data_IF_805596998319
#
_entry.id   IF_805596998319
#
_cell.length_a   1.000
_cell.length_b   1.000
_cell.length_c   1.000
_cell.angle_alpha   90.00
_cell.angle_beta   90.00
_cell.angle_gamma   90.00
#
_symmetry.space_group_name_H-M   'P 1'
#
loop_
_entity.id
_entity.type
_entity.pdbx_description
1 polymer ?
#
# COMPACT_ATOMS: atom_id res chain seq x y z
N UNK A 1 3.95 12.15 6.09
CA UNK A 1 2.31 12.66 6.83
C UNK A 1 1.40 11.19 6.83
N UNK A 2 1.84 10.52 6.00
CA UNK A 2 1.22 8.90 5.97
C UNK A 2 1.44 8.61 7.11
N UNK A 3 2.66 7.94 7.88
CA UNK A 3 3.38 7.46 8.59
C UNK A 3 2.45 8.00 10.43
N UNK A 4 1.31 8.99 10.03
CA UNK A 4 0.44 9.09 11.11
C UNK A 4 -1.03 8.66 10.82
N UNK A 5 -1.49 8.38 9.65
CA UNK A 5 -2.52 8.14 9.20
C UNK A 5 -3.04 6.53 9.45
N UNK A 6 -2.28 5.55 9.26
CA UNK A 6 -2.07 4.33 10.49
C UNK A 6 -2.35 4.40 11.78
N UNK A 7 -1.95 5.02 12.23
CA UNK A 7 -2.18 5.31 14.07
C UNK A 7 -3.62 6.12 14.28
N UNK A 8 -3.61 7.02 13.80
CA UNK A 8 -5.11 7.98 13.56
C UNK A 8 -6.40 6.83 13.66
N UNK A 9 -6.41 6.03 11.90
CA UNK A 9 -7.50 4.85 11.81
C UNK A 9 -7.08 3.80 12.68
N UNK A 10 -6.05 3.57 13.39
CA UNK A 10 -6.55 2.77 14.52
C UNK A 10 -6.73 3.18 15.90
N UNK A 11 -6.67 4.25 15.87
CA UNK A 11 -7.57 4.86 17.17
C UNK A 11 -8.59 5.18 17.16
N UNK A 12 -9.47 5.71 15.73
CA UNK A 12 -10.81 5.68 15.28
C UNK A 12 -11.91 4.36 15.51
N UNK A 13 -10.67 2.92 15.31
CA UNK A 13 -11.49 1.54 15.24
C UNK A 13 -11.60 1.57 16.31
N UNK A 14 -10.42 1.47 17.53
CA UNK A 14 -10.78 1.75 19.12
C UNK A 14 -11.73 1.91 19.73
N UNK A 15 -11.53 3.10 19.41
CA UNK A 15 -12.60 4.05 19.98
C UNK A 15 -14.20 4.07 19.55
N UNK A 16 -13.92 3.50 18.27
CA UNK A 16 -15.51 2.94 17.29
C UNK A 16 -16.03 1.96 17.94
N UNK A 17 -14.96 0.78 17.95
CA UNK A 17 -15.28 -0.33 18.68
C UNK A 17 -15.72 -0.73 19.93
N UNK A 18 -15.08 0.15 20.76
CA UNK A 18 -15.38 0.28 22.05
C UNK A 18 -16.66 1.15 22.81
N UNK A 19 -17.11 2.24 22.08
CA UNK A 19 -17.92 3.14 22.47
C UNK A 19 -19.56 3.09 21.70
N UNK A 20 -19.41 2.64 20.22
CA UNK A 20 -20.28 2.26 19.37
C UNK A 20 -20.96 3.47 18.68
N UNK A 21 -20.08 4.76 18.56
CA UNK A 21 -20.12 5.75 18.53
C UNK A 21 -19.14 6.79 17.70
N UNK A 22 -19.86 7.07 16.11
CA UNK A 22 -18.87 7.54 15.91
C UNK A 22 -18.84 8.80 16.20
N UNK A 23 -19.95 9.74 16.92
CA UNK A 23 -19.28 11.10 17.64
C UNK A 23 -18.31 11.12 18.66
N UNK A 24 -18.45 10.31 19.48
CA UNK A 24 -17.44 10.03 20.55
C UNK A 24 -16.02 9.69 19.59
N UNK A 25 -16.27 9.07 18.93
CA UNK A 25 -14.69 8.65 18.22
C UNK A 25 -14.23 10.18 17.68
N UNK A 26 -15.23 10.88 17.03
CA UNK A 26 -14.59 11.80 16.05
C UNK A 26 -13.96 13.17 17.30
N UNK A 27 -14.56 13.23 18.47
CA UNK A 27 -14.54 13.80 20.02
C UNK A 27 -13.10 13.79 20.15
N UNK A 28 -12.39 12.21 20.78
CA UNK A 28 -11.40 11.83 20.57
C UNK A 28 -10.19 12.11 19.80
N UNK A 29 -10.65 12.14 18.52
CA UNK A 29 -9.45 12.42 17.27
C UNK A 29 -9.33 13.56 17.61
N UNK A 30 -10.29 14.45 17.73
CA UNK A 30 -10.24 15.86 17.98
C UNK A 30 -9.34 16.90 18.75
N UNK A 31 -9.36 15.46 19.83
CA UNK A 31 -8.41 16.12 20.99
C UNK A 31 -7.32 15.57 20.98
N UNK A 32 -6.29 14.75 20.02
CA UNK A 32 -5.08 14.07 19.68
C UNK A 32 -3.90 15.35 19.38
N UNK A 33 -3.29 15.29 19.19
CA UNK A 33 -1.85 15.71 19.11
C UNK A 33 -1.56 15.51 17.73
N UNK A 34 -2.87 16.02 16.83
CA UNK A 34 -2.70 15.58 15.51
C UNK A 34 -3.01 16.83 14.87
N UNK A 35 -2.06 18.06 14.27
CA UNK A 35 -2.10 19.29 14.16
C UNK A 35 -3.26 19.41 12.74
N UNK A 36 -3.34 18.81 11.74
CA UNK A 36 -3.90 18.51 10.42
C UNK A 36 -5.53 18.44 10.90
N UNK A 37 -5.23 17.18 11.16
CA UNK A 37 -6.53 15.96 11.50
C UNK A 37 -7.43 15.97 12.66
N UNK A 38 -6.85 16.78 13.85
CA UNK A 38 -7.44 16.96 15.16
C UNK A 38 -8.20 18.59 14.62
N UNK A 39 -8.02 19.65 14.26
CA UNK A 39 -8.43 20.80 14.15
C UNK A 39 -9.85 20.48 12.46
N UNK A 40 -9.52 19.13 11.58
CA UNK A 40 -10.57 19.04 10.55
C UNK A 40 -11.66 18.42 11.17
N UNK A 41 -11.48 17.23 12.25
CA UNK A 41 -12.25 16.57 13.24
C UNK A 41 -12.85 17.66 14.46
N UNK A 42 -12.58 18.58 14.72
CA UNK A 42 -13.36 19.55 15.29
C UNK A 42 -14.66 20.83 14.64
N UNK A 43 -13.55 20.95 13.38
CA UNK A 43 -14.59 21.73 12.45
C UNK A 43 -16.40 20.56 12.15
N UNK A 44 -15.87 19.41 11.90
CA UNK A 44 -16.69 18.16 11.54
C UNK A 44 -17.47 17.89 12.53
N UNK A 45 -17.23 17.93 13.92
CA UNK A 45 -17.76 17.58 15.28
C UNK A 45 -18.49 18.88 15.62
N UNK A 46 -17.83 20.22 15.15
CA UNK A 46 -18.94 21.25 15.55
C UNK A 46 -20.42 21.39 14.20
N UNK A 47 -20.36 21.20 13.04
CA UNK A 47 -21.29 20.81 12.37
C UNK A 47 -21.79 19.43 13.27
N UNK A 48 -21.64 18.45 13.42
CA UNK A 48 -22.47 17.17 13.81
C UNK A 48 -23.50 17.46 15.38
N UNK A 49 -22.77 18.57 16.45
CA UNK A 49 -23.38 18.93 17.15
C UNK A 49 -24.12 20.17 17.01
N UNK A 50 -24.37 21.16 15.90
CA UNK A 50 -25.35 21.88 15.12
C UNK A 50 -26.52 20.65 14.38
N UNK A 51 -26.74 19.87 14.68
CA UNK A 51 -27.42 18.96 13.75
C UNK A 51 -27.58 18.16 12.84
N UNK A 52 -26.51 18.30 12.07
CA UNK A 52 -26.23 17.55 10.67
C UNK A 52 -25.56 16.31 11.12
N UNK A 53 -26.39 15.58 10.70
CA UNK A 53 -26.48 14.04 10.78
C UNK A 53 -26.65 13.45 9.59
N UNK A 54 -26.52 13.98 8.56
CA UNK A 54 -26.64 13.28 7.38
C UNK A 54 -24.96 13.15 6.84
N UNK A 55 -25.17 11.87 5.95
CA UNK A 55 -24.38 11.05 5.61
C UNK A 55 -23.20 11.56 4.67
N UNK A 56 -24.03 12.20 4.05
CA UNK A 56 -23.49 13.42 3.17
C UNK A 56 -22.11 14.35 4.14
N UNK A 57 -22.30 14.55 5.42
CA UNK A 57 -21.35 15.20 5.95
C UNK A 57 -20.13 14.01 6.09
N UNK A 58 -20.08 12.86 6.47
CA UNK A 58 -19.09 11.78 6.27
C UNK A 58 -18.44 11.85 5.15
N UNK A 59 -19.38 11.92 3.90
CA UNK A 59 -19.19 11.97 2.74
C UNK A 59 -17.92 13.08 2.46
N UNK A 60 -18.25 14.57 2.94
CA UNK A 60 -17.51 15.52 2.99
C UNK A 60 -16.66 15.50 3.82
N UNK A 61 -16.31 14.88 5.05
CA UNK A 61 -14.70 14.66 5.62
C UNK A 61 -14.32 13.39 4.91
N UNK A 62 -14.68 12.59 4.37
CA UNK A 62 -13.40 11.39 3.67
C UNK A 62 -12.55 12.17 2.28
N UNK A 63 -13.58 12.83 1.93
CA UNK A 63 -13.24 14.09 0.37
C UNK A 63 -12.57 15.19 1.09
N UNK A 64 -12.31 15.91 1.95
CA UNK A 64 -11.27 16.65 2.81
C UNK A 64 -10.42 16.07 3.66
N UNK A 65 -9.80 14.91 3.70
CA UNK A 65 -8.91 14.19 4.16
C UNK A 65 -7.38 14.38 3.51
N UNK A 66 -6.52 14.85 4.50
CA UNK A 66 -5.43 15.56 3.55
C UNK A 66 -4.87 13.86 3.60
N UNK A 67 -4.88 13.01 4.25
CA UNK A 67 -4.24 11.67 3.48
C UNK A 67 -5.33 10.38 2.97
N UNK A 68 -4.86 9.96 1.95
CA UNK A 68 -5.85 9.03 1.31
C UNK A 68 -6.27 8.01 1.84
N UNK A 69 -5.32 7.55 3.02
CA UNK A 69 -5.43 5.83 3.67
C UNK A 69 -6.91 6.50 5.08
N UNK A 70 -6.96 7.37 4.91
CA UNK A 70 -7.82 8.16 6.06
C UNK A 70 -9.46 8.71 5.13
N UNK A 71 -9.14 9.12 3.97
CA UNK A 71 -10.40 9.37 3.31
C UNK A 71 -11.17 7.99 3.18
N UNK A 72 -10.14 6.89 2.51
CA UNK A 72 -10.67 5.73 1.97
C UNK A 72 -10.86 4.73 3.24
N UNK A 73 -10.12 5.06 4.66
CA UNK A 73 -10.79 4.26 5.63
C UNK A 73 -12.45 4.91 6.22
N UNK A 74 -12.77 6.45 6.09
CA UNK A 74 -13.95 6.55 6.01
C UNK A 74 -15.01 6.18 5.14
N UNK A 75 -14.67 6.03 4.22
CA UNK A 75 -15.98 5.68 3.24
C UNK A 75 -15.79 4.20 2.72
N UNK A 76 -14.70 3.64 3.37
CA UNK A 76 -15.49 2.38 3.48
C UNK A 76 -15.56 1.23 4.68
N UNK A 77 -15.37 1.89 5.48
CA UNK A 77 -15.81 1.50 7.08
C UNK A 77 -16.68 2.63 7.54
N UNK A 78 -16.80 4.34 7.97
CA UNK A 78 -17.36 4.83 8.72
C UNK A 78 -19.09 5.07 8.18
N UNK A 79 -18.64 5.40 6.65
CA UNK A 79 -20.19 5.41 6.12
C UNK A 79 -21.13 3.82 5.86
N UNK A 80 -20.49 3.21 5.76
CA UNK A 80 -21.42 1.79 5.74
C UNK A 80 -21.71 1.37 6.89
N UNK A 81 -20.88 1.87 7.94
CA UNK A 81 -21.38 1.33 9.51
C UNK A 81 -22.77 2.14 10.03
N UNK A 82 -22.03 3.51 9.39
CA UNK A 82 -23.62 4.33 9.93
C UNK A 82 -24.84 4.08 9.20
N UNK A 83 -24.53 3.22 7.65
CA UNK A 83 -25.72 2.81 7.12
C UNK A 83 -26.36 1.47 7.69
N UNK A 84 -25.71 0.82 8.86
CA UNK A 84 -25.95 -0.29 9.19
C UNK A 84 -25.76 -1.70 8.08
N UNK A 85 -24.87 -1.35 7.23
CA UNK A 85 -24.44 -2.52 6.37
C UNK A 85 -23.58 -2.75 7.02
N UNK A 86 -22.60 -2.85 7.86
CA UNK A 86 -21.31 -3.40 8.61
C UNK A 86 -22.10 -3.39 10.05
N UNK A 87 -22.08 -4.85 10.51
CA UNK A 87 -22.13 -4.93 12.04
C UNK A 87 -20.78 -4.91 12.81
N UNK A 88 -21.01 -4.66 13.99
CA UNK A 88 -19.23 -4.58 14.84
C UNK A 88 -18.29 -5.94 15.18
N UNK A 89 -19.33 -7.15 14.88
CA UNK A 89 -18.80 -8.68 14.37
C UNK A 89 -17.85 -8.94 13.44
N UNK A 90 -18.14 -7.73 12.43
CA UNK A 90 -17.57 -8.50 11.34
C UNK A 90 -16.21 -7.16 11.33
N UNK A 91 -16.12 -6.17 11.81
CA UNK A 91 -15.21 -5.10 11.96
C UNK A 91 -13.73 -5.26 11.95
N UNK A 92 -13.70 -6.29 12.95
CA UNK A 92 -12.25 -6.83 12.88
C UNK A 92 -11.49 -7.55 11.83
N UNK A 93 -12.44 -8.59 11.16
CA UNK A 93 -12.55 -9.18 10.25
C UNK A 93 -11.70 -8.61 8.63
N UNK A 94 -13.40 -7.40 8.26
CA UNK A 94 -12.88 -6.60 7.42
C UNK A 94 -11.70 -6.34 7.69
N UNK A 95 -10.94 -5.53 8.14
CA UNK A 95 -10.37 -4.99 8.54
C UNK A 95 -8.98 -6.18 8.30
N UNK A 96 -8.69 -6.77 9.43
CA UNK A 96 -7.64 -7.91 8.61
C UNK A 96 -7.57 -8.32 7.61
N UNK A 97 -8.93 -8.25 6.63
CA UNK A 97 -8.94 -8.20 5.22
C UNK A 97 -8.34 -7.48 4.40
N UNK A 98 -9.14 -6.29 4.67
CA UNK A 98 -8.39 -5.04 4.31
C UNK A 98 -6.53 -4.92 4.18
N UNK A 99 -6.04 -4.79 5.45
CA UNK A 99 -4.76 -4.81 5.64
C UNK A 99 -3.93 -6.02 5.12
N UNK A 100 -4.80 -6.91 5.04
CA UNK A 100 -3.95 -8.12 4.10
C UNK A 100 -3.82 -8.13 2.78
N UNK A 101 -5.09 -7.31 2.37
CA UNK A 101 -5.05 -7.03 0.90
C UNK A 101 -3.58 -6.22 0.62
N UNK A 102 -3.95 -4.70 1.11
CA UNK A 102 -2.85 -3.70 0.60
C UNK A 102 -1.67 -3.78 0.99
N UNK A 103 -1.75 -4.81 2.02
CA UNK A 103 0.00 -5.43 2.13
C UNK A 103 0.26 -6.36 1.31
N UNK A 104 -0.74 -7.40 0.61
CA UNK A 104 -0.40 -8.20 -0.22
C UNK A 104 -0.38 -8.13 -1.77
N UNK A 105 -0.87 -6.48 -2.18
CA UNK A 105 -1.14 -5.75 -2.79
C UNK A 105 0.55 -5.57 -3.31
N UNK A 106 1.02 -4.37 -2.32
CA UNK A 106 1.97 -4.42 -1.90
C UNK A 106 3.54 -4.85 -2.27
N UNK A 107 3.67 -6.20 -1.80
CA UNK A 107 4.16 -7.09 -1.78
C UNK A 107 4.16 -8.12 -3.53
N UNK A 108 2.85 -8.01 -3.66
CA UNK A 108 3.25 -8.37 -5.07
C UNK A 108 3.57 -7.50 -6.13
N UNK A 109 3.33 -5.94 -5.84
CA UNK A 109 3.84 -5.42 -6.63
C UNK A 109 5.67 -5.13 -6.58
N UNK A 110 5.79 -5.72 -5.47
CA UNK A 110 7.48 -5.50 -5.00
C UNK A 110 7.98 -6.30 -5.83
N UNK A 111 7.45 -8.29 -5.73
CA UNK A 111 7.54 -8.94 -5.94
C UNK A 111 7.86 -9.20 -7.44
N UNK A 112 6.67 -8.25 -8.21
CA UNK A 112 6.40 -8.30 -10.00
C UNK A 112 7.56 -7.29 -10.30
N UNK A 113 7.65 -6.15 -9.61
CA UNK A 113 9.33 -5.53 -10.15
C UNK A 113 10.44 -6.23 -9.84
N UNK A 114 10.71 -6.87 -8.79
CA UNK A 114 11.86 -7.92 -8.93
C UNK A 114 11.79 -8.80 -10.03
N UNK A 115 10.78 -9.55 -10.01
CA UNK A 115 10.48 -10.64 -11.16
C UNK A 115 11.06 -10.04 -12.81
N UNK A 116 9.77 -8.77 -12.83
CA UNK A 116 10.57 -7.91 -14.07
C UNK A 116 12.14 -7.66 -14.36
N UNK A 117 12.55 -6.79 -13.22
CA UNK A 117 14.39 -6.61 -13.20
C UNK A 117 14.85 -8.37 -13.52
N UNK A 118 14.36 -9.80 -13.21
CA UNK A 118 14.89 -10.31 -12.91
C UNK A 118 14.73 -11.28 -14.37
N UNK A 119 13.53 -11.25 -14.89
CA UNK A 119 13.16 -12.03 -16.74
C UNK A 119 14.32 -10.35 -17.41
N UNK A 120 14.44 -9.38 -17.31
CA UNK A 120 15.17 -8.54 -17.81
C UNK A 120 16.38 -8.98 -17.90
N UNK A 121 17.17 -9.34 -16.69
CA UNK A 121 18.62 -9.72 -16.68
C UNK A 121 18.80 -10.98 -17.30
N UNK A 122 18.17 -11.83 -16.87
CA UNK A 122 18.13 -13.31 -17.29
C UNK A 122 17.86 -13.71 -18.97
N UNK A 123 16.58 -13.16 -19.45
CA UNK A 123 16.20 -13.34 -20.65
C UNK A 123 16.71 -12.17 -21.95
N UNK A 124 16.13 -11.08 -21.46
CA UNK A 124 15.82 -10.48 -22.25
C UNK A 124 17.12 -9.37 -22.82
N UNK A 125 18.26 -9.22 -21.77
CA UNK A 125 19.41 -8.69 -22.34
C UNK A 125 20.27 -9.84 -23.04
N UNK A 126 20.45 -10.87 -22.83
CA UNK A 126 20.95 -11.85 -23.32
C UNK A 126 20.70 -12.68 -24.76
N UNK A 127 19.18 -12.03 -24.69
CA UNK A 127 18.61 -12.31 -26.03
C UNK A 127 19.08 -11.46 -27.34
N UNK A 128 18.87 -10.45 -26.32
CA UNK A 128 19.09 -8.71 -27.44
C UNK A 128 20.43 -8.72 -27.78
N UNK A 129 21.85 -8.96 -26.61
CA UNK A 129 23.10 -9.07 -27.34
C UNK A 129 23.25 -10.11 -28.39
N UNK A 130 22.75 -11.62 -28.23
CA UNK A 130 22.73 -12.41 -29.16
C UNK A 130 22.52 -12.22 -30.71
N UNK A 131 21.27 -11.39 -30.40
CA UNK A 131 20.53 -11.17 -31.81
C UNK A 131 21.24 -9.93 -32.11
N UNK A 132 22.08 -9.23 -31.48
CA UNK A 132 22.64 -7.82 -31.93
C UNK A 132 24.26 -8.24 -32.57
N UNK A 133 24.76 -9.57 -32.01
CA UNK A 133 26.10 -10.15 -32.57
C UNK A 133 25.90 -11.04 -33.87
N UNK A 134 24.71 -11.64 -33.86
CA UNK A 134 23.88 -12.45 -35.07
C UNK A 134 24.14 -10.74 -36.28
N UNK A 135 23.27 -10.25 -36.26
CA UNK A 135 23.30 -8.49 -37.14
C UNK A 135 24.52 -8.48 -37.29
N UNK A 136 25.36 -7.82 -36.81
CA UNK A 136 26.75 -7.52 -36.67
C UNK A 136 27.97 -8.18 -37.45
N UNK A 137 27.36 -9.74 -37.43
CA UNK A 137 27.92 -10.77 -38.32
C UNK A 137 29.18 -11.78 -37.57
N UNK A 138 29.71 -11.42 -36.20
CA UNK A 138 30.22 -12.11 -35.26
C UNK A 138 30.20 -13.02 -35.12
N UNK A 139 28.97 -13.87 -35.88
CA UNK A 139 29.04 -15.53 -35.64
C UNK A 139 30.31 -16.38 -35.74
N UNK A 140 31.29 -16.19 -35.00
CA UNK A 140 32.81 -16.67 -35.44
C UNK A 140 32.25 -18.36 -34.22
N UNK A 141 32.40 -19.85 -34.40
CA UNK A 141 32.42 -20.88 -33.60
C UNK A 141 32.96 -20.65 -32.31
N UNK A 142 33.86 -19.69 -32.01
CA UNK A 142 34.19 -19.46 -30.82
C UNK A 142 32.96 -18.30 -30.06
N UNK A 143 32.49 -17.83 -30.60
CA UNK A 143 31.30 -16.80 -29.96
C UNK A 143 30.22 -17.66 -29.57
N UNK A 144 29.90 -19.02 -30.45
CA UNK A 144 29.07 -19.69 -29.90
C UNK A 144 29.12 -20.86 -28.61
N UNK A 145 31.20 -21.05 -28.52
CA UNK A 145 30.72 -21.46 -26.85
C UNK A 145 30.88 -20.95 -26.07
N UNK A 146 31.16 -19.39 -25.79
CA UNK A 146 31.12 -18.39 -24.81
C UNK A 146 29.64 -17.98 -24.64
N UNK A 147 28.56 -18.42 -26.00
CA UNK A 147 27.31 -17.63 -25.03
C UNK A 147 26.79 -18.49 -24.37
N UNK A 148 26.56 -19.69 -23.93
CA UNK A 148 26.62 -20.36 -22.15
C UNK A 148 27.65 -19.66 -21.29
N UNK A 149 28.85 -19.74 -21.40
CA UNK A 149 29.41 -19.23 -20.20
C UNK A 149 29.06 -17.97 -19.71
N UNK A 150 28.32 -16.86 -21.02
CA UNK A 150 27.73 -15.30 -21.02
C UNK A 150 26.65 -15.80 -19.87
N UNK A 151 25.53 -16.55 -20.41
CA UNK A 151 23.77 -16.86 -19.54
C UNK A 151 24.82 -17.07 -18.33
N UNK A 152 25.63 -18.04 -18.02
CA UNK A 152 25.77 -18.36 -16.61
C UNK A 152 26.24 -17.12 -15.78
N UNK A 153 27.08 -16.41 -16.25
CA UNK A 153 27.36 -15.13 -15.68
C UNK A 153 26.43 -14.28 -15.04
N UNK A 154 25.36 -13.50 -16.60
CA UNK A 154 24.04 -13.59 -16.22
C UNK A 154 23.47 -13.95 -14.91
N UNK A 155 23.18 -15.05 -14.78
CA UNK A 155 22.86 -16.31 -14.00
C UNK A 155 23.44 -15.47 -12.42
N UNK A 156 24.43 -15.81 -12.14
CA UNK A 156 25.43 -15.60 -11.11
C UNK A 156 25.20 -13.76 -11.16
N UNK A 157 25.01 -13.17 -11.54
CA UNK A 157 24.90 -11.81 -11.21
C UNK A 157 23.47 -11.69 -11.28
N UNK A 158 22.74 -11.79 -11.67
CA UNK A 158 21.06 -12.03 -11.00
C UNK A 158 20.83 -12.24 -9.68
N UNK A 159 21.86 -13.87 -9.85
CA UNK A 159 21.69 -13.97 -8.23
C UNK A 159 22.05 -13.03 -7.09
N UNK A 160 23.61 -12.97 -7.07
CA UNK A 160 23.84 -11.87 -6.30
C UNK A 160 23.02 -10.84 -6.26
N UNK A 161 22.07 -10.28 -6.81
CA UNK A 161 21.45 -9.14 -6.82
C UNK A 161 20.34 -9.26 -6.31
N UNK A 162 19.44 -10.49 -6.21
CA UNK A 162 18.09 -11.05 -5.79
C UNK A 162 18.79 -11.04 -4.64
N UNK A 163 19.83 -11.57 -3.62
CA UNK A 163 20.75 -11.50 -2.61
C UNK A 163 20.96 -10.48 -1.52
N UNK A 164 21.43 -9.31 -2.36
CA UNK A 164 21.57 -8.01 -1.97
C UNK A 164 20.24 -7.34 -1.55
N UNK A 165 19.44 -7.54 -2.43
CA UNK A 165 17.94 -7.08 -1.92
C UNK A 165 17.37 -7.85 -1.27
N UNK A 166 17.35 -8.85 -0.59
CA UNK A 166 16.92 -9.44 0.57
C UNK A 166 17.77 -8.95 1.80
N UNK A 167 18.56 -8.25 2.05
CA UNK A 167 19.63 -7.96 3.16
C UNK A 167 19.08 -6.25 3.40
N UNK A 168 18.20 -5.92 2.60
CA UNK A 168 17.50 -4.23 3.28
C UNK A 168 16.05 -4.79 3.40
N UNK A 169 15.18 -6.05 3.28
CA UNK A 169 14.35 -6.51 3.49
C UNK A 169 14.02 -7.05 5.09
N UNK A 170 15.06 -7.33 5.62
CA UNK A 170 15.09 -7.83 7.34
C UNK A 170 15.83 -6.77 7.63
N UNK A 171 15.77 -5.41 7.52
CA UNK A 171 16.08 -4.07 8.79
C UNK A 171 17.56 -3.64 8.90
N UNK A 172 17.74 -2.71 7.54
CA UNK A 172 18.64 -1.79 7.54
C UNK A 172 17.62 -0.31 7.79
#
# INVERSE_FOLDING_TARGET
>A
MEQYSDLVCNEIQLILSTTNSVSLTLEFISKGDYPVISSLMKDYLKELNLGSKDITLFQKLAKNQPSKEIAAFVESYIIPYLLGEISNSNLYMMDFQWRMRNKFEAYLSQLEGKMSIFLAFTTIIPITISLLLVVFGYMSISLVVFLPLLFFIFDLVAFELLKAGKIDLLGG
#
